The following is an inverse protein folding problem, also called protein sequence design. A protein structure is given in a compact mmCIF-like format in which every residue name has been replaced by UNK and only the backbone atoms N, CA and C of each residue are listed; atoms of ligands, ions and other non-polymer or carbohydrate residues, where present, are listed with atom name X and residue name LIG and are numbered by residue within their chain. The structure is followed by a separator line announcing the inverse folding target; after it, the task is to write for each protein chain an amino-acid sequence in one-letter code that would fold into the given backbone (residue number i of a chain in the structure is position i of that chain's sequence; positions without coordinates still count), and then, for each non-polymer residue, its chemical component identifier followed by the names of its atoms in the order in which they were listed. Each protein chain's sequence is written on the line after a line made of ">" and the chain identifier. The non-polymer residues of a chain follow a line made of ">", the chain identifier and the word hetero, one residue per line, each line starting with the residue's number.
data_IF_046741142847
#
_entry.id   IF_046741142847
#
_cell.length_a   1.000
_cell.length_b   1.000
_cell.length_c   1.000
_cell.angle_alpha   90.00
_cell.angle_beta   90.00
_cell.angle_gamma   90.00
#
_symmetry.space_group_name_H-M   'P 1'
#
loop_
_entity.id
_entity.type
_entity.pdbx_description
1 polymer ?
#
# COMPACT_ATOMS: atom_id res chain seq x y z
N UNK A 1 -30.33 67.54 -26.37
CA UNK A 1 -28.72 67.30 -26.58
C UNK A 1 -28.93 66.46 -24.58
N UNK A 2 -28.75 64.77 -25.62
CA UNK A 2 -27.48 64.47 -24.38
C UNK A 2 -28.53 63.70 -23.08
N UNK A 3 -29.52 62.75 -23.06
CA UNK A 3 -29.67 61.67 -21.98
C UNK A 3 -29.17 60.34 -21.86
N UNK A 4 -28.03 60.58 -21.36
CA UNK A 4 -27.00 59.20 -21.07
C UNK A 4 -27.54 57.77 -20.36
N UNK A 5 -28.47 56.85 -20.81
CA UNK A 5 -28.79 55.98 -20.05
C UNK A 5 -27.57 54.72 -19.25
N UNK A 6 -27.62 55.52 -17.84
CA UNK A 6 -26.99 54.27 -17.54
C UNK A 6 -27.75 52.73 -16.85
N UNK A 7 -27.22 52.13 -17.49
CA UNK A 7 -27.68 50.72 -16.98
C UNK A 7 -26.77 50.52 -15.68
N UNK A 8 -27.53 50.07 -14.44
CA UNK A 8 -27.06 49.61 -13.22
C UNK A 8 -27.63 48.12 -12.89
N UNK A 9 -26.60 47.35 -13.49
CA UNK A 9 -26.90 46.39 -13.52
C UNK A 9 -26.68 45.78 -11.83
N UNK A 10 -27.74 45.47 -11.24
CA UNK A 10 -27.75 44.54 -10.18
C UNK A 10 -27.13 43.17 -9.98
N UNK A 11 -26.00 43.37 -9.47
CA UNK A 11 -25.35 41.75 -8.97
C UNK A 11 -26.05 41.48 -7.44
N UNK A 12 -27.04 40.52 -7.87
CA UNK A 12 -27.19 39.13 -6.87
C UNK A 12 -26.12 39.11 -6.72
N UNK A 13 -25.91 38.91 -5.24
CA UNK A 13 -24.42 38.09 -4.31
C UNK A 13 -25.09 36.91 -4.04
N UNK A 14 -24.74 35.32 -4.65
CA UNK A 14 -25.06 34.62 -4.05
C UNK A 14 -24.24 34.33 -3.20
N UNK A 15 -24.82 33.40 -1.96
CA UNK A 15 -24.46 33.43 -0.61
C UNK A 15 -23.04 32.32 -0.86
N UNK A 16 -22.12 32.83 -0.75
CA UNK A 16 -20.90 32.09 -0.52
C UNK A 16 -21.15 31.12 0.64
N UNK A 17 -21.29 29.52 -0.17
CA UNK A 17 -21.21 28.35 0.68
C UNK A 17 -20.11 28.47 1.70
N UNK A 18 -20.31 28.76 2.70
CA UNK A 18 -19.03 28.26 3.67
C UNK A 18 -18.55 27.27 3.48
N UNK A 19 -17.36 27.49 2.83
CA UNK A 19 -16.65 26.16 3.54
C UNK A 19 -16.55 25.32 5.23
N UNK A 20 -16.86 24.41 5.02
CA UNK A 20 -17.12 23.85 6.38
C UNK A 20 -15.31 24.26 7.11
N UNK A 21 -15.70 24.67 8.24
CA UNK A 21 -14.75 24.66 9.09
C UNK A 21 -14.31 23.93 9.32
N UNK A 22 -12.45 23.96 8.86
CA UNK A 22 -11.35 22.87 9.06
C UNK A 22 -11.46 22.45 10.96
N UNK A 23 -11.38 21.25 10.98
CA UNK A 23 -11.67 20.95 12.82
C UNK A 23 -9.88 20.94 12.76
N UNK A 24 -9.71 22.33 13.86
CA UNK A 24 -7.78 22.85 13.91
C UNK A 24 -7.19 21.35 14.25
N UNK A 25 -7.64 20.17 14.37
CA UNK A 25 -6.65 19.14 15.33
C UNK A 25 -6.98 17.83 15.05
N UNK A 26 -6.00 17.19 14.58
CA UNK A 26 -6.20 15.82 13.67
C UNK A 26 -6.43 14.56 15.00
N UNK A 27 -7.21 14.00 14.47
CA UNK A 27 -7.36 12.36 15.77
C UNK A 27 -6.26 12.34 16.73
N UNK A 28 -6.82 13.06 17.79
CA UNK A 28 -5.19 12.46 18.95
C UNK A 28 -4.00 13.82 19.13
N UNK A 29 -4.59 14.79 18.60
CA UNK A 29 -3.92 16.26 18.86
C UNK A 29 -4.14 16.40 20.57
N UNK A 30 -5.35 16.04 21.21
CA UNK A 30 -5.91 16.03 22.63
C UNK A 30 -4.48 14.87 23.31
N UNK A 31 -4.17 13.81 22.81
CA UNK A 31 -3.42 12.89 22.77
C UNK A 31 -1.90 13.24 22.85
N UNK A 32 -1.32 14.26 22.19
CA UNK A 32 -0.34 14.91 22.56
C UNK A 32 0.10 15.72 23.65
N UNK A 33 -0.73 15.73 24.18
CA UNK A 33 -0.95 16.93 25.51
C UNK A 33 -0.41 15.80 26.74
N UNK A 34 -0.84 14.55 26.89
CA UNK A 34 -0.75 14.05 28.03
C UNK A 34 0.55 13.13 28.28
N UNK A 35 1.10 14.06 29.06
CA UNK A 35 2.70 13.30 29.14
C UNK A 35 2.04 11.91 30.21
N UNK A 36 2.02 11.40 29.93
CA UNK A 36 1.94 10.06 30.58
C UNK A 36 2.61 8.91 29.97
N UNK A 37 3.92 8.73 30.06
CA UNK A 37 4.90 7.50 29.63
C UNK A 37 3.92 6.14 29.59
N UNK A 38 3.32 5.77 28.58
CA UNK A 38 3.03 4.06 28.47
C UNK A 38 3.47 3.85 29.75
N UNK A 39 3.26 2.41 30.35
CA UNK A 39 4.40 1.81 31.36
C UNK A 39 4.66 0.57 30.39
N UNK A 40 5.94 0.82 29.93
CA UNK A 40 6.34 0.03 28.88
C UNK A 40 7.13 -1.31 29.23
N UNK A 41 6.72 -2.79 29.30
CA UNK A 41 7.30 -3.97 29.52
C UNK A 41 8.37 -3.93 29.30
N UNK A 42 9.29 -4.42 29.91
CA UNK A 42 10.92 -4.93 30.08
C UNK A 42 11.30 -5.70 29.15
N UNK A 43 12.47 -5.70 28.42
CA UNK A 43 12.75 -6.21 26.92
C UNK A 43 12.92 -7.42 27.70
N UNK A 44 12.74 -9.00 27.30
CA UNK A 44 12.82 -10.13 27.61
C UNK A 44 13.93 -10.78 26.11
N UNK A 45 13.78 -9.77 25.26
CA UNK A 45 15.24 -10.03 23.91
C UNK A 45 16.22 -8.84 24.38
N UNK A 46 16.99 -8.95 23.85
CA UNK A 46 18.06 -7.26 23.60
C UNK A 46 17.37 -7.43 22.24
N UNK A 47 17.73 -5.39 21.95
CA UNK A 47 17.65 -4.86 20.71
C UNK A 47 18.87 -5.02 20.02
N UNK A 48 20.21 -5.48 20.65
CA UNK A 48 21.47 -5.56 19.89
C UNK A 48 21.45 -6.08 18.60
N UNK A 49 21.53 -5.42 17.75
CA UNK A 49 21.87 -6.31 15.98
C UNK A 49 20.53 -6.08 15.50
N UNK A 50 19.48 -5.67 15.93
CA UNK A 50 18.69 -5.10 15.28
C UNK A 50 18.47 -3.97 14.88
N UNK A 51 18.17 -3.74 13.28
CA UNK A 51 17.82 -2.01 12.85
C UNK A 51 17.02 -1.44 12.39
N UNK A 52 16.49 -0.22 13.19
CA UNK A 52 15.47 0.23 12.45
C UNK A 52 15.48 1.24 11.87
N UNK A 53 14.80 2.04 10.69
CA UNK A 53 14.75 3.09 10.13
C UNK A 53 13.23 3.96 10.45
N UNK A 54 13.33 5.36 11.09
CA UNK A 54 12.81 5.59 11.17
C UNK A 54 12.09 7.36 10.48
N UNK A 55 11.13 7.60 9.48
CA UNK A 55 10.93 8.02 8.68
C UNK A 55 9.69 9.49 9.17
N UNK A 56 9.66 10.64 8.78
CA UNK A 56 8.97 11.42 8.93
C UNK A 56 9.13 12.98 8.32
N UNK A 57 7.69 12.81 7.27
CA UNK A 57 7.49 13.73 6.05
C UNK A 57 6.68 14.51 6.69
N UNK A 58 6.80 16.32 5.54
CA UNK A 58 5.97 16.84 6.50
C UNK A 58 4.59 17.34 5.93
N UNK A 59 4.01 17.42 6.90
CA UNK A 59 2.42 17.58 6.78
C UNK A 59 2.27 18.95 6.56
N UNK A 60 2.31 19.90 7.27
CA UNK A 60 2.11 21.71 6.56
C UNK A 60 3.19 22.59 7.06
N UNK A 61 4.21 21.59 6.18
CA UNK A 61 5.85 22.43 6.04
C UNK A 61 7.30 22.17 6.84
N UNK A 62 8.21 22.15 6.82
CA UNK A 62 9.19 21.85 7.69
C UNK A 62 9.57 21.79 8.65
N UNK A 63 9.26 23.32 9.26
CA UNK A 63 8.64 23.84 10.35
C UNK A 63 7.22 23.81 10.95
N UNK A 64 6.23 23.57 10.65
CA UNK A 64 4.94 23.67 10.90
C UNK A 64 4.55 22.69 11.92
N UNK A 65 3.36 23.29 13.10
CA UNK A 65 3.04 22.90 14.12
C UNK A 65 2.89 21.31 14.22
N UNK A 66 2.12 21.03 13.56
CA UNK A 66 1.66 19.27 13.23
C UNK A 66 3.35 18.61 12.80
N UNK A 67 3.81 19.19 11.60
CA UNK A 67 5.31 18.27 11.25
C UNK A 67 6.47 17.96 12.70
N UNK A 68 6.76 19.32 12.95
CA UNK A 68 7.23 19.21 14.27
C UNK A 68 6.41 18.22 15.41
N UNK A 69 5.20 18.08 15.29
CA UNK A 69 4.53 17.42 16.45
C UNK A 69 4.97 15.83 16.06
N UNK A 70 5.18 15.31 14.70
CA UNK A 70 5.38 14.26 14.15
C UNK A 70 6.78 13.77 14.23
N UNK A 71 7.71 14.50 14.44
CA UNK A 71 9.59 14.33 14.88
C UNK A 71 9.38 14.13 15.69
N UNK A 72 8.78 14.64 16.98
CA UNK A 72 8.54 15.01 18.41
C UNK A 72 7.93 13.29 18.90
N UNK A 73 7.50 12.94 18.32
CA UNK A 73 6.37 12.27 18.55
C UNK A 73 7.00 10.74 18.25
N UNK A 74 7.87 10.74 17.04
CA UNK A 74 8.80 9.68 16.46
C UNK A 74 10.06 9.45 16.99
N UNK A 75 10.90 10.72 18.24
CA UNK A 75 11.66 11.12 18.71
C UNK A 75 11.10 10.03 19.97
N UNK A 76 10.37 9.96 20.06
CA UNK A 76 9.53 9.13 22.08
C UNK A 76 9.86 7.65 21.31
N UNK A 77 9.18 7.17 20.26
CA UNK A 77 9.04 5.73 19.78
C UNK A 77 10.77 5.53 19.36
N UNK A 78 11.51 6.41 18.95
CA UNK A 78 12.72 5.92 18.80
C UNK A 78 14.03 5.81 19.90
N UNK A 79 13.46 6.45 20.84
CA UNK A 79 14.16 6.87 22.17
C UNK A 79 13.58 5.31 22.88
N UNK A 80 12.25 4.49 22.75
CA UNK A 80 12.28 2.85 23.47
C UNK A 80 13.16 1.87 22.47
N UNK A 81 13.41 1.88 21.32
CA UNK A 81 14.04 1.21 20.45
C UNK A 81 15.35 1.25 20.98
N UNK A 82 16.27 2.43 20.92
CA UNK A 82 17.21 3.06 21.80
C UNK A 82 17.56 2.22 22.77
N UNK A 83 16.68 2.48 23.57
CA UNK A 83 16.67 2.59 25.15
C UNK A 83 17.12 0.36 25.61
N UNK A 84 16.74 -0.50 24.14
CA UNK A 84 16.78 -1.57 24.18
C UNK A 84 18.09 -1.92 23.42
N UNK A 85 18.84 -1.19 22.38
CA UNK A 85 20.07 -1.41 22.04
C UNK A 85 19.66 -1.50 20.52
N UNK A 86 18.55 -1.03 19.73
CA UNK A 86 18.69 -1.26 18.61
C UNK A 86 19.06 0.11 17.58
N UNK A 87 20.04 -0.07 16.71
CA UNK A 87 20.67 0.50 15.80
C UNK A 87 19.21 1.90 15.09
N UNK A 88 19.13 2.55 15.18
CA UNK A 88 17.94 3.75 14.52
C UNK A 88 18.68 4.94 13.46
N UNK A 89 18.72 4.66 12.41
CA UNK A 89 18.71 5.08 11.24
C UNK A 89 17.10 6.48 10.95
N UNK A 90 17.43 8.00 11.41
CA UNK A 90 16.37 8.56 11.40
C UNK A 90 16.41 9.53 9.98
N UNK A 91 15.47 9.87 9.30
CA UNK A 91 15.14 10.47 8.40
C UNK A 91 13.67 11.53 8.75
N UNK A 92 14.01 13.19 8.57
CA UNK A 92 13.04 13.90 9.24
C UNK A 92 13.07 14.91 8.18
N UNK A 93 11.58 15.50 7.93
CA UNK A 93 11.45 16.68 6.83
C UNK A 93 12.41 17.47 7.34
N UNK A 94 13.56 18.68 6.72
CA UNK A 94 13.23 18.66 5.07
C UNK A 94 14.51 17.42 4.51
N UNK A 95 15.01 16.44 5.56
CA UNK A 95 15.93 15.32 4.96
C UNK A 95 15.38 14.03 5.25
N UNK A 96 14.53 13.74 3.76
CA UNK A 96 14.36 12.63 3.57
C UNK A 96 14.67 12.10 2.22
N UNK A 97 15.73 11.90 2.01
CA UNK A 97 16.19 12.04 1.06
C UNK A 97 16.13 9.77 0.38
N UNK A 98 14.88 9.88 -1.02
CA UNK A 98 14.49 8.53 -0.75
C UNK A 98 15.75 7.41 -1.01
N UNK A 99 16.46 7.55 -1.73
CA UNK A 99 17.82 6.62 -2.19
C UNK A 99 18.35 5.94 -0.87
N UNK A 100 18.46 7.29 -0.09
CA UNK A 100 19.42 6.59 1.60
C UNK A 100 18.38 6.29 2.17
N UNK A 101 17.08 6.32 2.50
CA UNK A 101 16.41 5.64 3.05
C UNK A 101 15.85 4.25 2.62
N UNK A 102 16.21 3.88 1.22
CA UNK A 102 15.40 2.53 0.76
C UNK A 102 17.11 2.04 1.22
N UNK A 103 18.07 2.68 1.03
CA UNK A 103 19.70 1.74 1.49
C UNK A 103 19.39 1.48 2.84
N UNK A 104 18.90 2.50 3.42
CA UNK A 104 18.91 2.35 5.38
C UNK A 104 17.72 1.32 5.53
N UNK A 105 16.50 1.16 4.83
CA UNK A 105 15.65 0.01 5.03
C UNK A 105 16.44 -1.49 4.35
N UNK A 106 17.31 -1.61 4.04
CA UNK A 106 18.10 -2.40 3.64
C UNK A 106 18.55 -3.54 4.72
N UNK A 107 18.18 -4.87 4.87
CA UNK A 107 18.06 -5.57 6.08
C UNK A 107 17.64 -4.53 7.41
N UNK A 108 16.66 -3.88 7.50
CA UNK A 108 16.29 -3.16 8.91
C UNK A 108 15.15 -4.19 8.86
N UNK A 109 14.56 -4.71 10.42
CA UNK A 109 13.77 -5.44 11.20
C UNK A 109 12.50 -4.40 11.39
N UNK A 110 12.66 -2.87 11.63
CA UNK A 110 11.56 -2.21 11.96
C UNK A 110 11.55 -0.80 10.86
N UNK A 111 10.83 -0.70 10.61
CA UNK A 111 10.18 0.50 9.60
C UNK A 111 9.08 1.04 10.23
N UNK A 112 9.69 2.90 11.00
CA UNK A 112 8.42 3.26 11.33
C UNK A 112 8.39 5.13 10.46
N UNK A 113 6.98 5.26 10.27
CA UNK A 113 7.08 6.11 9.39
C UNK A 113 5.47 6.93 10.33
N UNK A 114 5.81 8.37 10.22
CA UNK A 114 4.61 9.25 10.46
C UNK A 114 5.01 10.61 9.17
N UNK A 115 3.38 11.11 9.30
CA UNK A 115 3.46 12.03 8.08
C UNK A 115 2.10 12.33 7.28
N UNK A 116 1.90 12.81 6.11
CA UNK A 116 0.89 12.97 5.07
C UNK A 116 0.36 11.40 4.93
N UNK A 117 -1.01 11.00 5.16
CA UNK A 117 -1.08 9.68 4.43
C UNK A 117 -1.41 10.42 2.89
N UNK A 118 -1.79 8.29 1.83
CA UNK A 118 -2.09 8.86 0.40
C UNK A 118 -3.43 8.25 0.25
N UNK A 119 -4.02 8.87 0.00
CA UNK A 119 -5.52 8.70 -0.70
C UNK A 119 -5.89 9.64 -2.35
N UNK A 120 -6.72 8.99 -2.60
CA UNK A 120 -7.32 9.78 -3.51
C UNK A 120 -9.05 9.72 -4.02
N UNK A 121 -9.86 11.14 -4.19
CA UNK A 121 -10.90 11.05 -4.46
C UNK A 121 -11.73 11.66 -3.18
N UNK A 122 -11.46 12.86 -2.81
CA UNK A 122 -12.18 13.44 -0.96
C UNK A 122 -13.79 13.60 -1.93
N UNK A 123 -13.80 13.55 -2.75
CA UNK A 123 -15.76 14.81 -3.52
C UNK A 123 -16.47 14.34 -3.28
N UNK A 124 -16.95 12.54 -2.43
CA UNK A 124 -18.11 12.18 -2.27
C UNK A 124 -17.80 11.08 -1.41
N UNK A 125 -18.69 10.91 -0.46
CA UNK A 125 -19.18 9.90 0.40
C UNK A 125 -20.04 8.92 -0.16
N UNK A 126 -19.89 7.22 -0.03
CA UNK A 126 -18.68 6.71 0.65
C UNK A 126 -17.38 7.09 -0.39
N UNK A 127 -16.34 7.24 0.64
CA UNK A 127 -15.43 7.12 -0.06
C UNK A 127 -14.64 6.34 -0.46
N UNK A 128 -15.00 6.03 -2.13
CA UNK A 128 -14.07 4.77 -2.84
C UNK A 128 -12.98 5.43 -3.32
N UNK A 129 -12.26 5.12 -2.86
CA UNK A 129 -10.61 5.61 -2.95
C UNK A 129 -10.12 5.22 -3.92
N UNK A 130 -9.68 5.65 -5.23
CA UNK A 130 -8.71 5.02 -6.21
C UNK A 130 -7.02 4.28 -5.46
N UNK A 131 -6.64 5.01 -4.96
CA UNK A 131 -5.03 4.92 -4.91
C UNK A 131 -4.92 5.01 -3.58
N UNK A 132 -4.67 4.41 -2.68
CA UNK A 132 -4.23 4.42 -1.44
C UNK A 132 -2.71 3.81 -1.36
N UNK A 133 -2.02 4.34 -0.29
CA UNK A 133 -0.46 3.82 0.02
C UNK A 133 1.18 4.78 -0.16
N UNK A 134 1.92 4.06 0.38
CA UNK A 134 3.21 4.50 -0.16
C UNK A 134 3.92 5.89 0.78
N UNK A 135 4.39 6.14 0.90
CA UNK A 135 4.92 7.59 1.58
C UNK A 135 5.10 8.92 1.46
N UNK A 136 4.72 9.99 1.91
CA UNK A 136 5.18 11.00 1.40
C UNK A 136 6.51 11.85 2.53
N UNK A 137 7.34 12.06 1.70
CA UNK A 137 8.56 12.38 1.57
C UNK A 137 8.66 13.97 1.12
N UNK A 138 9.45 14.66 1.46
CA UNK A 138 10.26 15.94 1.17
C UNK A 138 10.17 15.62 -0.21
N UNK A 139 9.20 16.40 -0.96
CA UNK A 139 9.66 17.36 -2.47
C UNK A 139 9.39 15.57 -2.92
N UNK A 140 8.95 14.58 -2.30
CA UNK A 140 8.36 13.15 -3.18
C UNK A 140 7.66 12.27 -2.73
N UNK A 141 6.67 12.10 -3.40
CA UNK A 141 5.66 11.23 -3.64
C UNK A 141 6.33 9.55 -3.63
N UNK A 142 6.14 8.18 -2.84
CA UNK A 142 7.02 7.14 -3.18
C UNK A 142 5.37 6.56 -2.90
N UNK A 143 5.17 5.86 -4.43
CA UNK A 143 4.16 5.20 -4.50
C UNK A 143 4.39 3.73 -4.35
N UNK A 144 3.14 2.91 -4.19
CA UNK A 144 2.73 1.43 -3.82
C UNK A 144 3.97 0.27 -4.69
N UNK A 145 4.19 1.27 -6.19
CA UNK A 145 4.61 0.33 -6.48
C UNK A 145 6.28 0.06 -6.54
N UNK A 146 6.94 1.59 -6.35
CA UNK A 146 7.89 1.76 -5.84
C UNK A 146 7.89 1.18 -4.16
N UNK A 147 7.07 0.73 -2.94
CA UNK A 147 7.66 0.38 -2.01
C UNK A 147 7.57 -1.05 -2.24
N UNK A 148 6.59 -1.64 -2.99
CA UNK A 148 6.83 -2.98 -3.15
C UNK A 148 7.91 -3.79 -3.91
N UNK A 149 8.61 -3.22 -5.25
CA UNK A 149 9.38 -3.11 -5.74
C UNK A 149 11.08 -2.95 -5.14
N UNK A 150 10.85 -2.10 -4.42
CA UNK A 150 12.38 -1.52 -4.35
C UNK A 150 12.68 -1.73 -2.96
N UNK A 151 11.79 -1.81 -1.70
CA UNK A 151 12.38 -2.34 -0.30
C UNK A 151 12.33 -4.00 -0.44
N UNK A 152 13.52 -3.87 0.71
CA UNK A 152 14.24 -5.16 1.14
C UNK A 152 14.30 -5.53 2.43
N UNK A 153 13.73 -5.07 3.18
CA UNK A 153 13.81 -5.25 4.65
C UNK A 153 14.41 -6.75 5.27
N UNK A 154 14.54 -6.75 6.63
CA UNK A 154 15.28 -8.22 6.98
C UNK A 154 14.00 -9.02 7.25
N UNK A 155 14.53 -10.24 7.92
CA UNK A 155 13.56 -11.50 7.36
C UNK A 155 12.61 -11.21 9.15
N UNK A 156 11.38 -11.70 8.81
CA UNK A 156 10.76 -11.33 10.01
C UNK A 156 10.58 -9.52 10.25
N UNK A 157 10.41 -8.48 9.69
CA UNK A 157 10.71 -7.02 9.41
C UNK A 157 9.11 -6.76 9.72
N UNK A 158 9.01 -5.58 10.22
CA UNK A 158 7.33 -4.96 10.50
C UNK A 158 7.87 -3.42 10.12
N UNK A 159 6.38 -3.24 9.42
CA UNK A 159 6.54 -1.01 9.02
C UNK A 159 5.56 -1.33 10.09
N UNK A 160 5.24 0.43 10.69
CA UNK A 160 4.58 1.06 11.73
C UNK A 160 4.35 2.58 11.17
N UNK A 161 3.18 2.60 11.12
CA UNK A 161 2.53 4.23 10.15
C UNK A 161 1.83 4.53 11.65
N UNK A 162 2.40 5.68 12.46
CA UNK A 162 1.70 6.79 13.07
C UNK A 162 1.00 7.77 12.90
N UNK A 163 0.03 7.58 12.72
CA UNK A 163 -1.02 9.18 12.29
C UNK A 163 -1.46 9.41 10.96
N UNK A 164 -0.60 8.45 10.11
CA UNK A 164 -0.84 8.94 8.83
C UNK A 164 -2.28 8.34 8.11
N UNK A 165 -3.16 9.58 7.61
CA UNK A 165 -4.06 9.13 6.96
C UNK A 165 -3.99 7.55 6.29
N UNK A 166 -5.47 7.17 6.59
CA UNK A 166 -6.27 5.74 6.13
C UNK A 166 -5.20 4.68 6.17
N UNK A 167 -3.91 4.85 6.71
CA UNK A 167 -3.25 3.28 7.22
C UNK A 167 -3.86 2.74 7.94
N UNK A 168 -4.87 2.72 9.12
CA UNK A 168 -5.62 1.99 9.98
C UNK A 168 -6.93 2.10 9.25
N UNK A 169 -7.67 2.76 8.20
CA UNK A 169 -8.99 3.07 7.72
C UNK A 169 -9.11 4.33 7.85
N UNK A 170 -9.17 4.95 9.00
CA UNK A 170 -10.21 6.44 9.23
C UNK A 170 -8.81 7.70 8.29
N UNK A 171 -9.29 8.41 7.84
CA UNK A 171 -8.49 9.96 7.88
C UNK A 171 -8.83 10.77 8.63
N UNK A 172 -8.60 12.35 9.12
CA UNK A 172 -8.62 13.28 10.11
C UNK A 172 -10.05 13.77 10.18
N UNK A 173 -10.82 13.73 8.69
CA UNK A 173 -11.80 14.52 8.72
C UNK A 173 -12.76 13.49 8.46
N UNK A 174 -12.71 11.62 8.56
CA UNK A 174 -13.82 10.54 8.02
C UNK A 174 -14.41 10.51 9.32
N UNK A 175 -14.38 11.03 10.53
CA UNK A 175 -14.53 10.71 11.85
C UNK A 175 -16.29 10.14 11.72
N UNK A 176 -16.75 9.14 12.41
CA UNK A 176 -18.40 8.88 12.24
C UNK A 176 -18.87 8.58 10.78
N UNK A 177 -18.50 8.06 9.59
CA UNK A 177 -18.23 8.70 8.39
C UNK A 177 -18.81 7.64 7.84
N UNK A 178 -16.80 6.73 8.11
CA UNK A 178 -16.33 5.28 7.06
C UNK A 178 -17.35 4.37 7.57
N UNK A 179 -17.45 3.24 6.86
CA UNK A 179 -17.64 1.70 7.86
C UNK A 179 -16.82 0.46 7.52
N UNK A 180 -16.93 -0.17 7.81
CA UNK A 180 -16.43 -1.46 8.18
C UNK A 180 -15.65 -1.95 6.75
N UNK A 181 -16.32 -1.82 5.68
CA UNK A 181 -16.14 -2.02 4.26
C UNK A 181 -15.07 -1.46 3.62
N UNK A 182 -14.95 -0.25 3.56
CA UNK A 182 -14.08 0.99 3.44
C UNK A 182 -13.06 0.90 4.43
N UNK A 183 -13.04 0.93 5.39
CA UNK A 183 -11.98 0.69 6.27
C UNK A 183 -11.21 -0.50 5.86
N UNK A 184 -11.63 -2.30 5.85
CA UNK A 184 -11.56 -3.11 5.35
C UNK A 184 -10.20 -2.78 3.93
N UNK A 185 -10.87 -2.36 3.04
CA UNK A 185 -10.18 -1.63 1.76
C UNK A 185 -8.97 -0.84 1.92
N UNK A 186 -9.08 0.26 2.36
CA UNK A 186 -7.94 1.00 2.84
C UNK A 186 -7.05 0.13 3.54
N UNK A 187 -7.31 0.00 4.70
CA UNK A 187 -5.84 -0.99 5.41
C UNK A 187 -5.37 -1.72 4.68
N UNK A 188 -6.29 -2.49 3.83
CA UNK A 188 -5.18 -3.92 2.81
C UNK A 188 -4.52 -3.30 1.48
N UNK A 189 -5.45 -2.02 0.70
CA UNK A 189 -4.44 -1.43 -0.22
C UNK A 189 -3.26 -0.69 0.23
N UNK A 190 -3.28 -0.04 1.80
CA UNK A 190 -1.93 0.50 1.79
C UNK A 190 -1.08 -0.27 2.24
N UNK A 191 -1.20 -1.96 2.84
CA UNK A 191 -0.26 -2.76 3.88
C UNK A 191 0.38 -4.03 2.50
N UNK A 192 -0.75 -4.35 1.77
CA UNK A 192 -0.27 -5.16 0.54
C UNK A 192 1.14 -4.76 0.00
N UNK A 193 0.91 -4.03 -0.84
CA UNK A 193 3.08 -3.35 -1.33
C UNK A 193 3.82 -3.73 -0.17
N UNK A 194 4.07 -3.10 0.85
CA UNK A 194 4.59 -3.67 2.08
C UNK A 194 5.08 -5.14 2.69
N UNK A 195 3.54 -5.86 2.37
CA UNK A 195 3.41 -7.30 2.52
C UNK A 195 4.67 -8.15 1.47
N UNK A 196 4.09 -7.62 0.27
CA UNK A 196 4.54 -8.50 -0.79
C UNK A 196 6.38 -7.46 -0.93
N UNK A 197 6.28 -6.31 -0.08
CA UNK A 197 7.94 -5.87 -0.65
C UNK A 197 9.18 -7.39 0.38
N UNK A 198 8.18 -8.08 1.52
CA UNK A 198 8.90 -8.63 2.35
C UNK A 198 8.44 -8.35 3.79
N UNK A 199 7.74 -7.37 3.93
CA UNK A 199 7.55 -7.36 5.57
C UNK A 199 6.67 -8.25 6.06
N UNK A 200 6.79 -8.75 7.43
CA UNK A 200 6.11 -9.95 8.04
C UNK A 200 4.47 -9.44 8.79
N UNK A 201 4.46 -7.62 9.17
CA UNK A 201 3.94 -7.04 9.43
C UNK A 201 3.66 -5.83 9.58
N UNK A 202 2.22 -5.24 8.74
CA UNK A 202 2.30 -3.99 9.17
C UNK A 202 1.34 -3.70 10.17
N UNK A 203 1.59 -2.67 11.08
CA UNK A 203 0.77 -1.84 11.94
C UNK A 203 0.69 -0.49 11.94
N UNK A 204 -0.40 -0.17 12.01
CA UNK A 204 -0.75 1.48 11.27
C UNK A 204 -1.93 1.77 12.98
N UNK A 205 -1.49 3.04 13.56
CA UNK A 205 -2.13 3.76 14.53
C UNK A 205 -2.11 4.89 14.56
N UNK A 206 -3.13 5.78 15.64
CA UNK A 206 -2.99 6.82 15.66
C UNK A 206 -2.53 7.79 16.87
N UNK A 207 -2.33 6.71 17.80
CA UNK A 207 -2.09 6.65 19.07
C UNK A 207 -0.49 6.65 19.31
N UNK A 208 0.16 7.76 19.88
CA UNK A 208 1.63 8.04 19.58
C UNK A 208 2.14 6.89 21.11
N UNK A 209 1.41 6.96 22.26
CA UNK A 209 1.50 5.63 22.77
C UNK A 209 1.35 4.07 22.70
N UNK A 210 0.51 3.90 21.81
CA UNK A 210 -0.01 2.44 21.07
C UNK A 210 1.34 2.33 19.87
N UNK A 211 1.83 3.21 19.27
CA UNK A 211 3.07 2.48 18.91
C UNK A 211 4.45 3.18 19.12
N UNK A 212 4.95 3.31 20.81
CA UNK A 212 5.60 2.82 22.02
C UNK A 212 5.37 1.38 22.16
N UNK A 213 4.27 1.30 22.78
CA UNK A 213 3.67 0.04 23.50
C UNK A 213 3.67 -0.80 22.09
N UNK A 214 3.79 -0.90 20.89
CA UNK A 214 3.87 -2.13 20.00
C UNK A 214 5.48 -2.19 19.88
N UNK A 215 6.06 -1.02 19.86
CA UNK A 215 7.80 -1.44 19.67
C UNK A 215 7.83 -1.70 20.92
N UNK A 216 7.67 -1.65 22.03
CA UNK A 216 7.94 -2.40 23.43
C UNK A 216 7.86 -3.96 23.36
N UNK A 217 6.68 -4.49 22.76
CA UNK A 217 6.13 -5.50 22.73
C UNK A 217 7.00 -6.58 21.81
N UNK A 218 6.91 -6.16 20.66
CA UNK A 218 8.17 -6.96 20.02
C UNK A 218 9.20 -7.13 20.48
N UNK A 219 9.87 -6.78 21.61
CA UNK A 219 10.68 -7.37 22.10
C UNK A 219 10.33 -8.01 23.24
N UNK A 220 9.12 -8.51 23.66
CA UNK A 220 8.88 -9.29 24.88
C UNK A 220 8.83 -11.06 24.56
N UNK A 221 9.18 -11.36 23.21
CA UNK A 221 8.62 -12.80 22.52
C UNK A 221 7.29 -13.47 22.17
N UNK A 222 6.13 -11.84 21.86
CA UNK A 222 5.27 -12.28 22.04
C UNK A 222 5.02 -11.93 20.24
N UNK A 223 4.28 -12.77 19.50
CA UNK A 223 3.73 -12.66 18.02
C UNK A 223 3.32 -11.80 18.02
N UNK A 224 3.48 -11.29 16.24
CA UNK A 224 2.99 -9.98 15.90
C UNK A 224 1.21 -9.73 16.37
N UNK A 225 0.69 -11.14 16.10
CA UNK A 225 -0.98 -10.79 16.47
C UNK A 225 -1.01 -10.76 18.00
N UNK A 226 -0.58 -11.16 18.60
CA UNK A 226 -0.24 -10.75 19.99
C UNK A 226 0.02 -9.67 20.61
N UNK A 227 1.04 -8.91 19.97
CA UNK A 227 1.06 -7.41 19.99
C UNK A 227 0.47 -7.18 19.90
N UNK A 228 -0.86 -7.39 18.43
CA UNK A 228 -1.74 -6.03 18.27
C UNK A 228 -2.52 -6.28 19.30
N UNK A 229 -2.77 -7.55 19.92
CA UNK A 229 -4.12 -7.89 20.84
C UNK A 229 -4.50 -7.13 22.48
N UNK A 230 -2.47 -6.79 22.61
CA UNK A 230 -2.11 -5.85 23.78
C UNK A 230 -2.77 -4.69 24.00
N UNK A 231 -2.82 -4.07 22.87
CA UNK A 231 -3.53 -2.33 22.87
C UNK A 231 -4.99 -2.57 22.41
N UNK A 232 -6.01 -3.14 22.28
CA UNK A 232 -7.03 -3.56 21.92
C UNK A 232 -8.16 -4.68 22.88
N UNK A 233 -9.25 -3.98 22.67
CA UNK A 233 -10.43 -5.17 23.40
C UNK A 233 -10.41 -6.41 22.62
N UNK A 234 -10.51 -7.55 22.58
CA UNK A 234 -10.65 -8.52 21.36
C UNK A 234 -12.69 -8.00 20.73
N UNK A 235 -13.15 -7.78 21.69
CA UNK A 235 -14.26 -7.79 21.36
C UNK A 235 -15.21 -6.29 20.04
N UNK A 236 -13.73 -5.34 20.22
CA UNK A 236 -13.90 -4.70 19.54
C UNK A 236 -12.75 -4.64 17.80
N UNK A 237 -12.13 -5.81 18.12
CA UNK A 237 -11.55 -5.92 17.16
C UNK A 237 -11.63 -7.07 15.78
N UNK A 238 -12.32 -6.90 14.42
CA UNK A 238 -12.23 -7.54 13.65
C UNK A 238 -11.10 -8.44 13.00
N UNK A 239 -10.94 -9.17 13.04
CA UNK A 239 -10.16 -10.42 12.48
C UNK A 239 -10.47 -11.20 10.70
N UNK A 240 -9.85 -10.95 10.17
CA UNK A 240 -10.00 -11.47 8.63
C UNK A 240 -9.06 -11.99 7.75
N UNK A 241 -9.05 -12.80 6.83
CA UNK A 241 -7.97 -12.90 5.91
C UNK A 241 -7.85 -11.55 4.75
N UNK A 242 -6.27 -11.51 4.74
CA UNK A 242 -5.85 -10.16 3.98
C UNK A 242 -6.51 -10.19 2.63
N UNK A 243 -7.52 -9.50 2.09
CA UNK A 243 -8.05 -9.94 0.26
C UNK A 243 -6.97 -9.78 -0.25
N UNK A 244 -5.60 -8.66 -0.56
CA UNK A 244 -5.01 -8.49 -1.84
C UNK A 244 -3.60 -9.73 -1.05
N UNK A 245 -3.69 -10.26 -0.45
CA UNK A 245 -2.02 -10.64 0.20
C UNK A 245 -2.55 -12.23 0.59
N UNK A 246 -2.26 -13.24 -0.07
CA UNK A 246 -2.75 -14.87 0.22
C UNK A 246 -1.46 -15.28 1.27
N UNK A 247 -2.46 -16.11 2.25
CA UNK A 247 -1.63 -16.52 3.41
C UNK A 247 -1.89 -14.77 4.80
N UNK A 248 -1.81 -13.60 4.01
CA UNK A 248 -1.65 -12.68 5.27
C UNK A 248 -3.29 -12.34 5.94
N UNK A 249 -2.86 -11.97 7.22
CA UNK A 249 -4.32 -11.52 8.12
C UNK A 249 -4.39 -10.26 7.89
N UNK A 250 -5.52 -10.00 8.13
CA UNK A 250 -6.18 -8.33 8.49
C UNK A 250 -6.84 -8.04 9.64
N UNK A 251 -6.67 -7.61 11.18
CA UNK A 251 -7.10 -7.08 11.70
C UNK A 251 -7.51 -5.25 11.52
N UNK A 252 -8.59 -4.93 12.32
CA UNK A 252 -8.68 -3.54 12.10
C UNK A 252 -9.34 -3.79 14.29
N UNK A 253 -9.36 -2.53 14.85
CA UNK A 253 -10.11 -2.12 15.76
C UNK A 253 -11.26 -1.35 15.37
N UNK A 254 -12.55 -1.32 15.92
CA UNK A 254 -13.96 -0.30 16.01
C UNK A 254 -13.69 -0.25 17.18
N UNK A 255 -13.65 1.07 17.75
CA UNK A 255 -13.64 2.44 18.46
C UNK A 255 -15.00 3.06 18.61
N UNK A 256 -15.67 3.72 19.81
CA UNK A 256 -16.51 4.63 19.57
C UNK A 256 -15.64 5.94 20.25
N UNK A 257 -15.70 7.23 19.77
CA UNK A 257 -15.12 8.28 20.34
C UNK A 257 -16.34 8.77 20.06
N UNK A 258 -16.20 10.00 20.93
CA UNK A 258 -17.87 11.29 21.17
C UNK A 258 -18.46 10.76 20.46
N UNK A 259 -19.69 9.05 20.84
CA UNK A 259 -20.48 9.13 20.07
C UNK A 259 -20.55 8.48 18.32
N UNK A 260 -19.48 8.65 17.90
CA UNK A 260 -18.75 8.42 16.83
C UNK A 260 -17.71 7.02 16.53
N UNK A 261 -18.25 6.24 15.54
CA UNK A 261 -17.11 5.37 15.11
C UNK A 261 -15.93 5.32 14.65
N UNK A 262 -14.98 4.84 14.88
CA UNK A 262 -13.52 5.16 14.60
C UNK A 262 -12.77 3.75 14.23
N UNK A 263 -11.81 4.21 13.70
CA UNK A 263 -10.80 2.89 12.74
C UNK A 263 -9.80 3.63 12.92
N UNK A 264 -8.84 3.25 14.35
CA UNK A 264 -7.70 4.25 14.27
C UNK A 264 -6.43 3.11 14.74
N UNK A 265 -6.33 1.95 14.58
CA UNK A 265 -5.28 1.36 14.74
C UNK A 265 -6.00 -0.28 13.59
N UNK A 266 -4.97 -0.93 13.40
CA UNK A 266 -4.78 -2.26 12.38
C UNK A 266 -3.06 -2.70 12.24
N UNK A 267 -3.96 -3.89 11.91
CA UNK A 267 -2.50 -4.84 11.43
C UNK A 267 -2.83 -5.62 10.36
N UNK A 268 -1.83 -6.03 9.20
CA UNK A 268 -1.78 -6.62 8.45
C UNK A 268 -0.35 -7.60 8.12
N UNK A 269 -0.73 -8.72 7.81
CA UNK A 269 0.88 -9.88 7.85
C UNK A 269 0.34 -10.94 8.44
N UNK A 270 1.30 -11.60 8.64
CA UNK A 270 1.82 -12.85 9.16
C UNK A 270 1.65 -12.62 11.15
N UNK A 271 0.11 -13.24 11.68
CA UNK A 271 0.01 -12.79 12.93
C UNK A 271 1.14 -13.76 13.88
N UNK A 272 1.50 -14.87 13.52
CA UNK A 272 2.45 -15.68 14.16
C UNK A 272 3.77 -15.66 14.31
N UNK A 273 3.76 -14.55 12.86
CA UNK A 273 5.55 -14.08 12.91
C UNK A 273 5.73 -13.20 14.26
N UNK A 274 7.37 -13.15 14.38
CA UNK A 274 8.01 -12.68 15.35
C UNK A 274 9.15 -11.87 14.82
N UNK A 275 9.89 -11.22 15.41
CA UNK A 275 10.97 -9.97 14.94
C UNK A 275 12.14 -11.05 15.32
N UNK A 276 13.07 -10.90 14.01
CA UNK A 276 14.31 -12.07 14.06
C UNK A 276 15.10 -11.10 13.50
N UNK A 277 16.90 -11.75 14.21
CA UNK A 277 17.70 -11.18 14.22
C UNK A 277 18.64 -12.23 13.05
N UNK A 278 18.16 -12.48 12.29
CA UNK A 278 18.82 -13.77 11.59
C UNK A 278 19.11 -12.61 10.23
N UNK A 279 20.75 -12.18 10.21
CA UNK A 279 21.54 -11.49 9.19
C UNK A 279 21.48 -12.74 8.30
N UNK A 280 21.48 -12.98 7.03
CA UNK A 280 21.69 -13.39 6.17
C UNK A 280 23.49 -14.16 5.90
N UNK A 281 23.98 -15.07 6.82
CA UNK A 281 24.72 -15.63 6.22
C UNK A 281 24.19 -16.86 5.76
N UNK A 282 24.35 -16.82 4.33
CA UNK A 282 24.64 -17.94 3.59
C UNK A 282 22.80 -19.39 3.73
N UNK A 283 22.27 -19.29 2.72
CA UNK A 283 21.09 -20.40 2.53
C UNK A 283 20.91 -21.18 3.71
N UNK A 284 20.01 -20.99 4.35
CA UNK A 284 18.84 -22.35 5.29
C UNK A 284 17.63 -21.34 5.31
N UNK A 285 17.10 -21.65 3.81
CA UNK A 285 15.68 -21.38 3.47
C UNK A 285 14.69 -21.84 4.66
N UNK A 286 13.93 -21.01 5.76
CA UNK A 286 12.89 -22.18 6.13
C UNK A 286 11.94 -22.46 4.86
N UNK A 287 11.59 -23.32 4.85
CA UNK A 287 10.62 -24.10 3.90
C UNK A 287 9.87 -23.50 3.69
N UNK A 288 9.42 -22.18 2.92
CA UNK A 288 8.82 -21.84 1.15
C UNK A 288 9.14 -22.60 0.23
N UNK A 289 8.90 -23.96 0.23
CA UNK A 289 8.67 -24.18 -0.82
C UNK A 289 7.53 -23.15 -1.97
N UNK A 290 7.76 -22.58 -2.66
CA UNK A 290 7.01 -22.24 -3.57
C UNK A 290 6.32 -23.28 -3.84
N UNK A 291 4.68 -22.94 -3.31
CA UNK A 291 3.85 -23.96 -3.92
C UNK A 291 4.18 -24.06 -5.52
N UNK A 292 4.94 -24.89 -5.94
CA UNK A 292 5.02 -24.83 -7.68
C UNK A 292 4.27 -25.86 -7.62
N UNK A 293 2.78 -24.84 -8.33
CA UNK A 293 1.89 -25.70 -9.17
C UNK A 293 2.04 -26.66 -9.30
N UNK A 294 1.54 -28.20 -9.14
CA UNK A 294 1.90 -29.30 -9.45
C UNK A 294 1.95 -28.86 -11.26
N UNK A 295 2.12 -29.67 -12.37
CA UNK A 295 1.95 -29.04 -13.68
C UNK A 295 0.42 -29.21 -13.99
N UNK A 296 -0.11 -29.66 -12.93
CA UNK A 296 -1.95 -30.00 -13.64
C UNK A 296 -2.21 -28.54 -13.10
N UNK A 297 -2.41 -28.23 -11.34
CA UNK A 297 -2.72 -26.74 -10.97
C UNK A 297 -2.53 -25.69 -12.01
N UNK A 298 -1.05 -25.73 -12.28
CA UNK A 298 -0.54 -24.69 -13.40
C UNK A 298 -1.37 -24.55 -14.51
N UNK A 299 -1.08 -26.16 -15.21
CA UNK A 299 -2.52 -25.86 -16.54
C UNK A 299 -3.74 -25.60 -15.81
N UNK A 300 -4.10 -26.05 -15.30
CA UNK A 300 -5.37 -25.88 -14.99
C UNK A 300 -5.76 -24.23 -14.60
N UNK A 301 -4.82 -23.29 -14.15
CA UNK A 301 -4.55 -22.02 -13.89
C UNK A 301 -4.55 -21.34 -14.91
N UNK A 302 -3.68 -21.98 -15.87
CA UNK A 302 -3.16 -21.11 -16.96
C UNK A 302 -4.52 -21.12 -18.13
N UNK A 303 -5.25 -22.77 -18.22
CA UNK A 303 -6.50 -22.45 -18.74
C UNK A 303 -7.42 -21.61 -18.39
N UNK A 304 -7.81 -21.83 -16.89
CA UNK A 304 -8.85 -21.07 -16.04
C UNK A 304 -8.69 -19.33 -16.91
N UNK A 305 -7.08 -19.04 -17.04
CA UNK A 305 -6.84 -17.06 -17.67
C UNK A 305 -7.08 -16.94 -18.55
N UNK A 306 -6.89 -17.93 -19.84
CA UNK A 306 -7.48 -18.22 -21.03
C UNK A 306 -8.77 -18.16 -21.29
N UNK A 307 -9.45 -18.46 -20.23
CA UNK A 307 -10.65 -18.27 -20.43
C UNK A 307 -11.51 -17.54 -19.52
N UNK A 308 -10.61 -16.77 -18.40
CA UNK A 308 -11.11 -15.77 -17.86
C UNK A 308 -11.17 -13.94 -18.81
N UNK A 309 -10.15 -14.09 -19.84
CA UNK A 309 -9.75 -13.19 -20.88
C UNK A 309 -11.01 -13.44 -21.92
N UNK A 310 -11.12 -14.51 -22.39
CA UNK A 310 -12.46 -15.28 -23.34
C UNK A 310 -13.84 -13.95 -22.78
N UNK A 311 -13.83 -14.68 -21.36
CA UNK A 311 -15.13 -13.73 -21.13
C UNK A 311 -14.88 -12.30 -20.73
N UNK A 312 -13.65 -11.82 -20.68
CA UNK A 312 -13.49 -10.79 -20.61
C UNK A 312 -13.65 -10.19 -18.76
N UNK A 313 -13.38 -11.04 -18.15
CA UNK A 313 -13.42 -10.89 -16.65
C UNK A 313 -12.29 -10.56 -16.22
N UNK A 314 -11.85 -9.06 -15.99
CA UNK A 314 -10.68 -8.83 -15.36
C UNK A 314 -10.37 -9.27 -14.32
N UNK A 315 -11.30 -9.14 -12.94
CA UNK A 315 -10.84 -9.59 -11.57
C UNK A 315 -10.78 -10.95 -11.72
N UNK A 316 -11.45 -11.58 -12.40
CA UNK A 316 -10.57 -13.04 -12.06
C UNK A 316 -9.53 -13.74 -13.03
N UNK A 317 -8.90 -12.75 -14.14
CA UNK A 317 -7.78 -13.23 -14.44
C UNK A 317 -6.52 -12.35 -13.73
N UNK A 318 -6.81 -11.17 -13.35
CA UNK A 318 -5.43 -10.35 -12.25
C UNK A 318 -5.54 -11.67 -10.86
N UNK A 319 -6.78 -12.51 -10.44
CA UNK A 319 -6.47 -12.92 -9.44
C UNK A 319 -5.69 -14.20 -9.88
N UNK A 320 -5.95 -14.86 -10.71
CA UNK A 320 -5.13 -16.33 -11.25
C UNK A 320 -3.99 -15.58 -11.58
N UNK A 321 -3.41 -14.26 -12.31
CA UNK A 321 -2.18 -13.75 -12.61
C UNK A 321 -1.34 -13.65 -11.30
N UNK A 322 -1.70 -13.08 -10.03
CA UNK A 322 -1.64 -12.86 -8.66
C UNK A 322 -1.22 -14.29 -8.22
N UNK A 323 -2.29 -15.46 -8.08
CA UNK A 323 -2.12 -16.81 -7.69
C UNK A 323 -1.02 -17.97 -8.99
N UNK A 324 -0.08 -17.14 -9.38
CA UNK A 324 1.11 -17.61 -10.53
C UNK A 324 0.45 -18.47 -11.98
N UNK A 325 -0.35 -17.94 -12.41
CA UNK A 325 -0.65 -18.17 -13.88
C UNK A 325 0.31 -17.75 -14.94
N UNK A 326 0.93 -18.50 -15.99
CA UNK A 326 1.91 -18.41 -16.70
C UNK A 326 1.53 -17.18 -17.76
N UNK A 327 1.89 -15.97 -17.56
CA UNK A 327 1.69 -14.51 -18.08
C UNK A 327 1.98 -15.04 -19.72
N UNK A 328 2.34 -15.69 -20.27
CA UNK A 328 2.95 -16.16 -21.54
C UNK A 328 2.06 -17.57 -21.93
N UNK A 329 1.15 -18.40 -21.02
CA UNK A 329 -0.10 -19.38 -21.19
C UNK A 329 -0.12 -19.03 -22.94
N UNK A 330 -0.56 -20.23 -23.28
CA UNK A 330 -1.02 -20.34 -24.57
C UNK A 330 -2.26 -20.63 -25.18
N UNK A 331 -3.26 -20.67 -26.20
CA UNK A 331 -4.16 -21.36 -26.33
C UNK A 331 -4.27 -21.28 -27.68
N UNK A 332 -4.45 -22.90 -28.41
CA UNK A 332 -4.55 -22.39 -30.15
C UNK A 332 -3.51 -22.18 -30.97
N UNK A 333 -2.13 -21.92 -30.30
CA UNK A 333 -1.22 -20.79 -31.06
C UNK A 333 -0.84 -19.43 -30.17
N UNK A 334 -2.14 -18.92 -29.70
CA UNK A 334 -2.17 -17.27 -29.32
C UNK A 334 -2.01 -17.71 -27.75
N UNK A 335 -1.03 -16.66 -27.64
CA UNK A 335 -0.36 -16.24 -25.99
C UNK A 335 -1.30 -15.16 -25.77
N UNK A 336 -1.45 -15.15 -24.72
CA UNK A 336 -2.68 -14.86 -23.75
C UNK A 336 -2.46 -13.31 -23.98
N UNK A 337 -1.18 -12.60 -24.38
CA UNK A 337 -1.34 -10.90 -24.80
C UNK A 337 -1.59 -10.90 -25.89
N UNK A 338 -1.56 -12.03 -26.84
CA UNK A 338 -2.33 -11.63 -28.19
C UNK A 338 -3.92 -11.99 -28.11
N UNK A 339 -4.46 -12.42 -26.99
CA UNK A 339 -5.80 -12.64 -26.65
C UNK A 339 -6.30 -11.16 -25.77
N UNK A 340 -5.71 -10.36 -25.06
CA UNK A 340 -5.90 -9.07 -24.72
C UNK A 340 -6.18 -8.23 -25.51
N UNK A 341 -4.82 -7.90 -26.64
CA UNK A 341 -4.79 -6.94 -27.63
C UNK A 341 -6.11 -6.98 -28.41
N UNK A 342 -6.78 -8.90 -28.78
CA UNK A 342 -7.94 -9.03 -29.45
C UNK A 342 -9.36 -8.23 -29.07
N UNK A 343 -9.38 -8.74 -27.58
CA UNK A 343 -10.67 -8.66 -26.94
C UNK A 343 -10.67 -7.19 -26.65
N UNK A 344 -9.76 -6.00 -27.10
CA UNK A 344 -9.62 -4.70 -26.16
C UNK A 344 -9.64 -4.57 -24.70
N UNK A 345 -8.40 -5.36 -24.21
CA UNK A 345 -8.12 -5.35 -22.83
C UNK A 345 -7.17 -5.01 -22.45
N UNK A 346 -6.89 -3.44 -22.39
CA UNK A 346 -6.14 -2.72 -21.63
C UNK A 346 -5.41 -2.81 -20.66
N UNK A 347 -6.17 -2.42 -19.58
CA UNK A 347 -5.35 -3.25 -18.66
C UNK A 347 -5.18 -4.47 -17.91
N UNK A 348 -5.51 -5.50 -18.54
CA UNK A 348 -5.43 -6.93 -18.52
C UNK A 348 -3.66 -6.89 -19.60
N UNK A 349 -3.59 -6.44 -20.57
CA UNK A 349 -2.46 -6.10 -21.35
C UNK A 349 -1.33 -5.49 -20.62
N UNK A 350 -1.44 -3.97 -19.78
CA UNK A 350 -0.55 -3.45 -19.43
C UNK A 350 0.34 -4.64 -17.70
N UNK A 351 -1.09 -5.35 -17.36
CA UNK A 351 -0.56 -6.75 -16.49
C UNK A 351 0.01 -7.78 -16.88
N UNK A 352 -0.12 -8.11 -17.77
CA UNK A 352 0.69 -9.42 -18.29
C UNK A 352 2.16 -8.68 -18.73
N UNK A 353 1.97 -7.18 -19.24
CA UNK A 353 3.61 -7.39 -19.16
C UNK A 353 4.29 -7.14 -18.15
N UNK A 354 3.70 -5.93 -17.33
CA UNK A 354 4.29 -5.95 -16.35
C UNK A 354 4.67 -7.61 -15.46
N UNK A 355 4.20 -8.50 -15.78
CA UNK A 355 4.75 -10.05 -15.21
C UNK A 355 5.44 -10.76 -16.15
N UNK A 356 6.12 -9.63 -17.54
CA UNK A 356 6.82 -10.03 -18.31
C UNK A 356 6.29 -11.02 -19.18
N UNK A 357 5.27 -10.33 -19.78
CA UNK A 357 4.79 -11.59 -20.69
C UNK A 357 5.92 -10.91 -22.25
N UNK A 358 6.05 -11.90 -23.24
CA UNK A 358 6.48 -11.36 -24.33
C UNK A 358 5.88 -10.99 -25.10
N UNK A 359 6.67 -9.41 -25.34
CA UNK A 359 5.29 -8.62 -26.20
C UNK A 359 6.13 -8.88 -27.67
N UNK A 360 7.17 -9.77 -28.12
CA UNK A 360 7.68 -9.98 -29.49
C UNK A 360 7.30 -11.90 -29.86
N UNK A 361 6.72 -12.74 -29.23
CA UNK A 361 6.32 -13.48 -29.33
C UNK A 361 5.15 -13.40 -30.82
N UNK A 362 5.34 -13.95 -31.87
CA UNK A 362 4.48 -14.24 -33.03
C UNK A 362 3.26 -15.07 -33.38
N UNK A 363 2.12 -14.77 -33.78
CA UNK A 363 1.00 -15.46 -34.13
C UNK A 363 0.63 -15.15 -35.18
N UNK A 364 1.25 -16.28 -35.95
CA UNK A 364 0.43 -15.96 -37.67
C UNK A 364 1.37 -15.20 -38.59
N UNK A 365 2.54 -14.67 -37.74
CA UNK A 365 3.48 -13.59 -38.01
C UNK A 365 3.07 -12.15 -37.18
N UNK A 366 2.36 -11.97 -36.83
CA UNK A 366 1.75 -10.62 -35.77
C UNK A 366 2.11 -11.18 -34.52
N UNK A 367 2.96 -10.13 -34.60
CA UNK A 367 3.28 -9.33 -32.91
C UNK A 367 2.52 -9.08 -31.93
N UNK A 368 2.08 -8.95 -30.56
CA UNK A 368 1.58 -8.52 -30.29
C UNK A 368 1.06 -6.36 -30.63
N UNK A 369 2.18 -5.71 -30.59
CA UNK A 369 1.90 -4.58 -31.22
C UNK A 369 1.73 -4.55 -32.58
N UNK A 370 1.57 -5.46 -33.71
CA UNK A 370 1.16 -5.61 -35.25
C UNK A 370 -0.17 -6.07 -35.25
N UNK A 371 -0.37 -6.93 -34.33
CA UNK A 371 -2.61 -6.99 -34.33
C UNK A 371 -2.77 -6.11 -33.40
N UNK A 372 -2.36 -5.00 -32.32
CA UNK A 372 -3.01 -3.52 -31.98
C UNK A 372 -3.05 -2.75 -33.01
N UNK A 373 -2.23 -2.75 -33.70
CA UNK A 373 -2.13 -1.94 -35.10
C UNK A 373 -3.21 -2.01 -36.12
N UNK A 374 -3.18 -3.24 -36.34
CA UNK A 374 -4.21 -4.29 -37.50
C UNK A 374 -6.08 -4.03 -36.97
N UNK A 375 -6.02 -3.95 -35.97
CA UNK A 375 -7.52 -3.88 -34.66
C UNK A 375 -7.70 -2.32 -34.07
N UNK A 376 -6.63 -1.58 -34.37
CA UNK A 376 -6.77 -0.08 -34.00
C UNK A 376 -7.18 0.07 -32.86
N UNK A 377 -6.23 -0.22 -31.65
CA UNK A 377 -6.08 -0.72 -30.21
C UNK A 377 -5.51 0.27 -29.58
N UNK A 378 -6.09 1.41 -29.91
CA UNK A 378 -5.11 2.86 -30.13
C UNK A 378 -5.40 3.13 -28.27
N UNK A 379 -5.36 2.29 -27.15
CA UNK A 379 -5.37 2.48 -25.60
C UNK A 379 -3.88 1.31 -25.62
N UNK A 380 -3.71 0.70 -26.33
CA UNK A 380 -3.10 -0.75 -26.26
C UNK A 380 -1.36 -0.23 -26.59
N UNK A 381 -1.22 0.03 -27.91
CA UNK A 381 -0.34 0.46 -28.48
C UNK A 381 0.56 0.94 -27.38
N UNK A 382 0.43 2.03 -26.93
CA UNK A 382 1.50 2.66 -26.03
C UNK A 382 2.05 1.82 -25.01
N UNK A 383 1.33 1.17 -24.45
CA UNK A 383 1.51 0.00 -23.58
C UNK A 383 2.63 -1.44 -24.10
N UNK A 384 2.49 -1.37 -25.67
CA UNK A 384 3.25 -2.57 -26.03
C UNK A 384 4.62 -1.77 -26.50
N UNK A 385 4.30 -0.61 -26.98
CA UNK A 385 5.81 0.36 -27.05
C UNK A 385 6.57 0.58 -26.34
N UNK A 386 5.76 1.02 -24.82
CA UNK A 386 6.73 1.38 -23.61
C UNK A 386 7.56 -0.28 -23.38
N UNK A 387 6.56 -1.60 -23.40
CA UNK A 387 7.55 -2.73 -23.29
C UNK A 387 8.44 -3.50 -24.16
N UNK A 388 8.90 -2.42 -24.96
CA UNK A 388 9.67 -3.27 -26.24
C UNK A 388 8.87 -3.86 -27.44
N UNK A 389 8.21 -3.77 -27.76
CA UNK A 389 6.70 -4.82 -28.44
C UNK A 389 7.96 -4.13 -30.21
N UNK A 390 8.11 -5.00 -30.73
CA UNK A 390 8.44 -4.91 -32.27
C UNK A 390 7.31 -4.87 -33.22
N UNK A 391 7.18 -4.78 -34.52
CA UNK A 391 6.42 -4.47 -35.30
C UNK A 391 6.68 -5.70 -36.42
N UNK A 392 5.88 -6.85 -36.71
CA UNK A 392 6.46 -7.29 -37.95
C UNK A 392 5.63 -7.73 -38.73
N UNK A 393 6.30 -8.00 -40.15
CA UNK A 393 5.40 -8.38 -41.61
C UNK A 393 4.19 -8.65 -41.54
N UNK A 394 3.65 -7.87 -41.67
CA UNK A 394 2.08 -8.50 -41.99
C UNK A 394 1.72 -9.43 -43.10
N UNK A 395 0.71 -10.65 -42.40
CA UNK A 395 0.51 -11.81 -43.97
C UNK A 395 -0.99 -10.75 -44.00
N UNK A 396 -1.39 -11.18 -45.34
CA UNK A 396 -2.35 -10.47 -45.86
C UNK A 396 -3.58 -10.80 -45.38
N UNK A 397 -3.92 -11.12 -44.05
CA UNK A 397 -5.25 -11.39 -43.56
C UNK A 397 -4.71 -11.28 -42.02
N UNK A 398 -5.66 -10.57 -41.73
CA UNK A 398 -5.71 -10.38 -39.98
C UNK A 398 -6.14 -11.56 -39.26
N UNK A 399 -5.11 -12.25 -38.37
CA UNK A 399 -5.61 -13.26 -37.69
C UNK A 399 -6.81 -13.58 -36.91
N UNK A 400 -6.90 -14.53 -36.58
CA UNK A 400 -8.11 -14.01 -35.56
C UNK A 400 -7.82 -15.79 -34.39
N UNK A 401 -8.11 -15.63 -33.15
CA UNK A 401 -8.27 -17.07 -32.28
C UNK A 401 -9.52 -17.43 -32.31
#
# INVERSE_FOLDING_TARGET
>A
MNLTKILLLTFLALPILSEGEHPNHAIGESLLKISKRANLPDAAISGNGYKAVALVGDVDGDNGPGTLGYIKNMQEVTKVLKSRGVQVAEFYSPRTPWEQIKEAIKGANIVLYAGHGIGSNLTNSPFHQKYVGGFALKGKFVSNDEVENSLKPAQGAVVLFLGACFTAGNMAYDMGVIDAEETKYRVSMYSAPFLKAGFQGYYATWAPWTAQSIIADLFTGKNFGGVYDTQTKLSEVTKLDHPEFSGGKLFYHRGVQEAKVIFDYAFAGNPNGKLSNQTTTEETKPANNPVSLTPEEQTSKNNALIKAAYKKDLKTALRLLSEGADPNTESKGWRILHLSVYFDLPELTKILLEKKADPNYQVDGYTALSLATAYERTAIIPLLEAAGGTKSRSASSKPKP
#
